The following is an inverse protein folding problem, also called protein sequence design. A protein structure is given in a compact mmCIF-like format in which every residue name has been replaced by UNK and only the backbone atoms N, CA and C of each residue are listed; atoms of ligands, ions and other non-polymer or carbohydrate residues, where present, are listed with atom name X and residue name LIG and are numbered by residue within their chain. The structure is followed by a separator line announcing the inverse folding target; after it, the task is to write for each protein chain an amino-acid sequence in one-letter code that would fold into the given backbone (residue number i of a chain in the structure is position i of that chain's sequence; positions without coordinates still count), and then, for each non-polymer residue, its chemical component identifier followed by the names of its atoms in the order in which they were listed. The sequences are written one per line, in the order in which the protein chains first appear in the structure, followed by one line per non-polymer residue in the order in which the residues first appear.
data_IF_084292240632
#
_entry.id   IF_084292240632
#
_cell.length_a   1.000
_cell.length_b   1.000
_cell.length_c   1.000
_cell.angle_alpha   90.00
_cell.angle_beta   90.00
_cell.angle_gamma   90.00
#
_symmetry.space_group_name_H-M   'P 1'
#
loop_
_entity.id
_entity.type
_entity.pdbx_description
1 polymer ?
#
# COMPACT_ATOMS: atom_id res chain seq x y z
N UNK A 1 -15.37 7.00 -11.44
CA UNK A 1 -16.34 8.23 -10.84
C UNK A 1 -15.46 9.04 -10.83
N UNK A 2 -15.28 8.90 -8.88
CA UNK A 2 -14.93 10.61 -8.08
C UNK A 2 -13.16 10.83 -8.71
N UNK A 3 -12.56 9.88 -8.92
CA UNK A 3 -11.23 10.28 -9.41
C UNK A 3 -11.19 11.23 -10.65
N UNK A 4 -11.45 10.27 -11.23
CA UNK A 4 -12.13 10.88 -13.05
C UNK A 4 -12.64 12.11 -12.57
N UNK A 5 -13.51 12.27 -11.85
CA UNK A 5 -14.08 14.01 -12.25
C UNK A 5 -12.94 14.41 -11.40
N UNK A 6 -12.40 14.52 -10.94
CA UNK A 6 -11.18 15.38 -9.96
C UNK A 6 -10.31 15.66 -10.81
N UNK A 7 -9.53 14.10 -11.66
CA UNK A 7 -8.53 14.73 -12.60
C UNK A 7 -9.09 15.58 -13.91
N UNK A 8 -10.47 15.40 -14.47
CA UNK A 8 -11.11 16.44 -15.11
C UNK A 8 -10.87 17.75 -14.67
N UNK A 9 -11.30 18.12 -13.51
CA UNK A 9 -11.47 19.43 -12.65
C UNK A 9 -10.24 20.38 -13.02
N UNK A 10 -9.18 19.68 -12.46
CA UNK A 10 -8.00 19.54 -12.75
C UNK A 10 -6.77 20.18 -14.00
N UNK A 11 -7.20 19.31 -14.78
CA UNK A 11 -6.95 19.47 -16.21
C UNK A 11 -7.71 20.34 -16.51
N UNK A 12 -9.02 20.95 -16.44
CA UNK A 12 -9.76 22.42 -17.11
C UNK A 12 -9.09 23.22 -16.21
N UNK A 13 -8.80 22.75 -14.97
CA UNK A 13 -8.45 24.37 -14.40
C UNK A 13 -6.74 24.78 -14.67
N UNK A 14 -6.32 23.99 -15.12
CA UNK A 14 -4.51 24.00 -15.72
C UNK A 14 -4.72 24.62 -17.26
N UNK A 15 -5.71 23.97 -17.96
CA UNK A 15 -5.90 24.83 -18.96
C UNK A 15 -6.68 26.49 -19.10
N UNK A 16 -7.71 26.23 -18.21
CA UNK A 16 -8.08 27.75 -18.17
C UNK A 16 -7.22 28.91 -17.18
N UNK A 17 -5.97 28.50 -16.62
CA UNK A 17 -4.93 29.27 -16.27
C UNK A 17 -4.12 29.65 -17.33
N UNK A 18 -3.54 29.05 -18.11
CA UNK A 18 -3.00 28.91 -19.50
C UNK A 18 -3.48 29.91 -20.65
N UNK A 19 -4.39 29.56 -20.75
CA UNK A 19 -5.65 30.43 -21.70
C UNK A 19 -5.38 32.08 -20.91
N UNK A 20 -5.26 31.84 -19.53
CA UNK A 20 -5.70 33.23 -19.18
C UNK A 20 -4.68 34.01 -19.06
N UNK A 21 -3.31 33.59 -18.66
CA UNK A 21 -2.02 33.90 -18.94
C UNK A 21 -1.84 34.47 -20.13
N UNK A 22 -2.02 33.56 -21.44
CA UNK A 22 -1.81 34.25 -22.81
C UNK A 22 -2.85 35.13 -22.97
N UNK A 23 -3.82 35.25 -22.94
CA UNK A 23 -4.94 36.10 -22.96
C UNK A 23 -4.09 37.73 -22.36
N UNK A 24 -3.59 37.41 -21.15
CA UNK A 24 -2.90 38.69 -20.39
C UNK A 24 -2.48 39.05 -21.33
N UNK A 25 -0.55 38.22 -21.60
CA UNK A 25 0.29 38.42 -22.16
C UNK A 25 -0.11 39.36 -23.20
N UNK A 26 -0.68 38.82 -24.45
CA UNK A 26 -1.48 39.28 -25.31
C UNK A 26 -2.24 40.99 -24.93
N UNK A 27 -2.50 41.16 -23.73
CA UNK A 27 -3.38 43.03 -23.51
C UNK A 27 -2.68 43.67 -23.53
N UNK A 28 -3.01 45.12 -24.11
CA UNK A 28 -2.49 46.46 -23.78
C UNK A 28 -3.40 47.38 -24.19
N UNK A 29 -3.47 48.39 -23.64
CA UNK A 29 -4.75 49.66 -23.57
C UNK A 29 -5.20 49.48 -24.82
N UNK A 30 -4.83 49.38 -26.14
CA UNK A 30 -5.84 49.47 -27.40
C UNK A 30 -6.55 48.44 -27.49
N UNK A 31 -6.58 47.43 -26.89
CA UNK A 31 -6.73 45.90 -26.99
C UNK A 31 -7.70 45.39 -25.64
N UNK A 32 -7.74 45.71 -24.87
CA UNK A 32 -8.31 45.42 -23.59
C UNK A 32 -9.54 45.08 -23.45
N UNK A 33 -10.44 45.74 -24.27
CA UNK A 33 -11.84 45.35 -24.56
C UNK A 33 -12.20 43.66 -24.92
N UNK A 34 -11.05 43.30 -25.96
CA UNK A 34 -11.16 42.15 -26.95
C UNK A 34 -10.76 40.87 -25.58
N UNK A 35 -10.19 41.32 -24.76
CA UNK A 35 -9.52 39.91 -23.30
C UNK A 35 -10.98 38.86 -23.54
N UNK A 36 -11.93 39.54 -23.01
CA UNK A 36 -12.76 38.72 -22.70
C UNK A 36 -13.68 37.83 -23.89
N UNK A 37 -13.17 37.84 -25.24
CA UNK A 37 -13.97 37.09 -26.40
C UNK A 37 -12.78 36.59 -26.66
N UNK A 38 -11.29 36.74 -26.56
CA UNK A 38 -10.23 35.95 -26.42
C UNK A 38 -9.98 34.94 -25.64
N UNK A 39 -10.17 35.01 -24.32
CA UNK A 39 -10.09 34.26 -23.28
C UNK A 39 -11.12 32.93 -23.61
N UNK A 40 -12.36 33.32 -24.12
CA UNK A 40 -13.60 32.30 -24.34
C UNK A 40 -12.96 31.37 -25.74
N UNK A 41 -12.25 32.16 -26.76
CA UNK A 41 -11.89 31.35 -27.75
C UNK A 41 -10.61 30.37 -27.67
N UNK A 42 -9.99 31.06 -26.94
CA UNK A 42 -8.88 30.28 -26.32
C UNK A 42 -9.46 28.86 -25.46
N UNK A 43 -10.32 29.23 -24.39
CA UNK A 43 -10.98 28.09 -24.17
C UNK A 43 -11.46 27.33 -25.17
N UNK A 44 -11.91 27.47 -26.13
CA UNK A 44 -12.90 27.14 -26.66
C UNK A 44 -11.92 26.05 -27.81
N UNK A 45 -10.43 26.53 -27.75
CA UNK A 45 -9.44 25.82 -28.55
C UNK A 45 -8.41 24.53 -27.67
N UNK A 46 -8.60 24.94 -26.51
CA UNK A 46 -8.02 24.13 -25.45
C UNK A 46 -8.54 22.71 -25.23
N UNK A 47 -9.44 23.36 -24.72
CA UNK A 47 -10.77 21.90 -24.09
C UNK A 47 -10.92 21.33 -25.11
N UNK A 48 -11.30 21.34 -26.38
CA UNK A 48 -11.28 20.15 -27.06
C UNK A 48 -10.20 19.52 -27.57
N UNK A 49 -8.85 19.79 -27.09
CA UNK A 49 -8.07 18.64 -27.60
C UNK A 49 -6.92 18.27 -26.44
N UNK A 50 -7.33 18.72 -25.23
CA UNK A 50 -7.00 18.53 -23.93
C UNK A 50 -7.48 17.22 -22.98
N UNK A 51 -8.92 17.39 -22.95
CA UNK A 51 -9.02 16.70 -21.95
C UNK A 51 -9.33 14.90 -21.86
N UNK A 52 -8.33 14.44 -21.52
CA UNK A 52 -7.83 13.44 -21.43
C UNK A 52 -7.62 12.88 -19.71
N UNK A 53 -8.66 12.24 -19.21
CA UNK A 53 -8.37 11.73 -17.51
C UNK A 53 -7.34 11.12 -17.76
N UNK A 54 -7.01 9.94 -18.26
CA UNK A 54 -6.02 8.80 -18.04
C UNK A 54 -4.50 9.58 -18.31
N UNK A 55 -4.66 10.45 -18.70
CA UNK A 55 -3.32 11.06 -19.24
C UNK A 55 -2.91 11.84 -17.76
N UNK A 56 -3.68 11.90 -16.92
CA UNK A 56 -3.39 13.05 -15.96
C UNK A 56 -2.44 12.27 -14.65
N UNK A 57 -1.33 12.38 -14.27
CA UNK A 57 -0.53 12.09 -13.42
C UNK A 57 -0.78 10.96 -12.29
N UNK A 58 -1.67 11.72 -11.41
CA UNK A 58 -2.75 10.12 -10.62
C UNK A 58 -2.98 9.10 -11.52
N UNK A 59 -3.66 9.34 -12.74
CA UNK A 59 -4.27 8.41 -12.97
C UNK A 59 -3.55 7.47 -13.72
N UNK A 60 -2.42 7.55 -14.01
CA UNK A 60 -0.80 7.20 -14.99
C UNK A 60 -0.31 6.15 -13.60
N UNK A 61 0.17 7.09 -12.58
CA UNK A 61 0.71 6.31 -11.18
C UNK A 61 -0.88 5.37 -10.46
N UNK A 62 -1.96 5.68 -10.39
CA UNK A 62 -2.93 4.05 -10.07
C UNK A 62 -2.84 3.34 -10.96
N UNK A 63 -2.49 3.36 -12.52
CA UNK A 63 -2.81 2.43 -13.64
C UNK A 63 -1.56 1.20 -13.54
N UNK A 64 -0.32 1.97 -12.58
CA UNK A 64 1.11 1.78 -13.02
C UNK A 64 0.95 1.19 -11.04
N UNK A 65 0.53 1.07 -10.43
CA UNK A 65 -0.01 0.20 -9.10
C UNK A 65 -0.85 -0.85 -9.39
N UNK A 66 -2.08 -0.65 -9.88
CA UNK A 66 -2.62 -1.77 -10.46
C UNK A 66 -2.30 -2.69 -11.10
N UNK A 67 -1.25 -2.29 -12.19
CA UNK A 67 -0.85 -3.57 -12.77
C UNK A 67 0.29 -4.37 -12.53
N UNK A 68 1.01 -3.49 -11.43
CA UNK A 68 2.31 -3.85 -10.52
C UNK A 68 1.75 -5.38 -9.55
N UNK A 69 0.40 -4.90 -8.88
CA UNK A 69 0.13 -5.40 -8.15
C UNK A 69 -0.49 -6.66 -8.30
N UNK A 70 -1.61 -6.72 -9.86
CA UNK A 70 -1.64 -8.27 -11.04
C UNK A 70 -0.19 -8.80 -11.30
N UNK A 71 0.61 -8.26 -11.89
CA UNK A 71 1.52 -9.09 -11.75
C UNK A 71 2.42 -9.52 -10.64
N UNK A 72 2.20 -9.02 -9.46
CA UNK A 72 2.86 -9.76 -7.94
C UNK A 72 1.70 -11.01 -7.88
N UNK A 73 0.48 -11.06 -8.05
CA UNK A 73 -0.15 -11.86 -8.13
C UNK A 73 -0.50 -12.90 -9.16
N UNK A 74 0.16 -12.73 -9.75
CA UNK A 74 0.07 -14.10 -11.33
C UNK A 74 1.08 -14.75 -10.73
N UNK A 75 2.36 -13.85 -10.58
CA UNK A 75 3.35 -14.79 -10.19
C UNK A 75 3.47 -15.78 -9.08
N UNK A 76 2.50 -15.23 -8.45
CA UNK A 76 2.16 -16.44 -7.17
C UNK A 76 1.27 -17.48 -6.84
N UNK A 77 0.69 -17.91 -8.21
CA UNK A 77 0.26 -18.91 -9.08
C UNK A 77 -1.56 -18.96 -7.99
N UNK A 78 -2.23 -18.13 -7.96
CA UNK A 78 -3.58 -17.83 -7.61
C UNK A 78 -4.49 -17.33 -8.32
N UNK A 79 -4.16 -17.83 -9.77
CA UNK A 79 -4.66 -16.86 -10.96
C UNK A 79 -6.00 -17.64 -11.41
N UNK A 80 -6.89 -18.48 -10.47
CA UNK A 80 -7.52 -19.71 -11.27
C UNK A 80 -9.44 -18.86 -11.08
N UNK A 81 -9.22 -18.10 -9.96
CA UNK A 81 -10.79 -17.73 -9.58
C UNK A 81 -10.64 -15.98 -8.47
N UNK A 82 -10.22 -15.00 -9.36
CA UNK A 82 -10.78 -13.75 -9.00
C UNK A 82 -10.71 -12.79 -9.84
N UNK A 83 -12.36 -12.44 -9.38
CA UNK A 83 -13.31 -11.29 -10.48
C UNK A 83 -13.03 -9.75 -10.12
N UNK A 84 -12.58 -9.00 -10.65
CA UNK A 84 -12.60 -7.60 -10.67
C UNK A 84 -13.05 -6.86 -9.85
N UNK A 85 -14.30 -7.74 -8.48
CA UNK A 85 -14.78 -7.02 -7.43
C UNK A 85 -14.37 -7.62 -6.06
N UNK A 86 -13.83 -8.51 -6.50
CA UNK A 86 -12.77 -9.30 -5.26
C UNK A 86 -11.50 -8.58 -4.64
N UNK A 87 -11.83 -8.53 -3.31
CA UNK A 87 -10.42 -7.43 -2.53
C UNK A 87 -9.15 -8.80 -2.52
N UNK A 88 -8.10 -9.02 -3.47
CA UNK A 88 -7.02 -10.16 -3.39
C UNK A 88 -6.11 -9.28 -2.36
N UNK A 89 -6.28 -10.28 -1.19
CA UNK A 89 -5.87 -9.89 0.07
C UNK A 89 -4.26 -10.83 -0.27
N UNK A 90 -3.69 -9.87 -0.85
CA UNK A 90 -2.06 -10.53 -1.16
C UNK A 90 -1.39 -11.53 0.05
N UNK A 91 -2.10 -12.99 -0.26
CA UNK A 91 -1.32 -13.82 1.08
C UNK A 91 0.50 -13.92 0.88
N UNK A 92 0.90 -12.66 1.64
CA UNK A 92 2.20 -13.21 1.59
C UNK A 92 2.82 -14.88 2.39
N UNK A 93 3.18 -15.37 1.44
CA UNK A 93 3.29 -16.86 2.24
C UNK A 93 4.83 -16.60 3.12
N UNK A 94 4.76 -15.59 3.87
CA UNK A 94 5.24 -15.84 5.18
C UNK A 94 5.09 -16.85 5.98
N UNK A 95 5.88 -17.96 5.95
CA UNK A 95 5.49 -18.90 6.79
C UNK A 95 6.54 -18.57 7.72
N UNK A 96 5.61 -18.53 8.85
CA UNK A 96 6.01 -17.91 10.47
C UNK A 96 6.87 -18.76 10.91
N UNK A 97 7.93 -19.38 10.89
CA UNK A 97 8.72 -19.93 11.15
C UNK A 97 9.60 -19.23 12.95
N UNK A 98 9.46 -20.42 14.19
CA UNK A 98 9.93 -20.16 14.76
C UNK A 98 11.90 -19.86 15.02
N UNK A 99 11.87 -18.76 15.32
CA UNK A 99 13.31 -18.74 15.36
C UNK A 99 14.63 -19.31 15.98
N UNK A 100 13.65 -20.33 17.00
CA UNK A 100 13.86 -21.69 18.02
C UNK A 100 13.84 -22.70 17.36
N UNK A 101 12.68 -23.38 17.26
CA UNK A 101 12.73 -24.44 16.59
C UNK A 101 12.62 -24.64 14.87
N UNK A 102 12.37 -23.67 14.12
CA UNK A 102 12.46 -23.55 12.99
C UNK A 102 10.91 -24.07 12.17
N UNK A 103 9.89 -24.78 13.27
CA UNK A 103 8.90 -25.07 12.90
C UNK A 103 7.98 -23.82 12.81
N UNK A 104 6.90 -24.15 12.66
CA UNK A 104 5.50 -23.33 11.84
C UNK A 104 5.18 -22.96 13.62
N UNK A 105 4.56 -21.69 13.88
CA UNK A 105 4.38 -21.16 14.95
C UNK A 105 2.92 -21.61 14.75
N UNK A 106 2.40 -21.94 15.49
CA UNK A 106 0.75 -21.89 16.04
C UNK A 106 0.49 -20.80 17.52
N UNK A 107 0.87 -20.47 18.03
CA UNK A 107 0.61 -19.85 19.69
C UNK A 107 1.83 -18.47 19.19
N UNK A 108 1.30 -17.53 18.91
CA UNK A 108 2.65 -16.26 19.00
C UNK A 108 2.59 -15.63 19.59
N UNK A 109 3.78 -15.38 20.37
CA UNK A 109 3.89 -14.36 21.35
C UNK A 109 5.32 -13.60 20.73
N UNK A 110 5.01 -11.90 21.35
CA UNK A 110 5.66 -10.88 20.83
C UNK A 110 6.55 -10.59 22.13
N UNK A 111 7.93 -10.70 21.97
CA UNK A 111 8.43 -9.71 22.71
C UNK A 111 8.41 -8.06 22.62
N UNK A 112 8.15 -7.52 23.74
CA UNK A 112 7.85 -6.02 23.33
C UNK A 112 9.05 -4.98 23.07
N UNK A 113 10.17 -5.24 23.89
CA UNK A 113 11.46 -4.99 23.87
C UNK A 113 12.30 -4.89 22.20
N UNK A 114 12.08 -5.86 21.34
CA UNK A 114 12.65 -5.51 20.45
C UNK A 114 11.60 -6.15 18.82
N UNK A 115 10.63 -6.59 19.39
CA UNK A 115 9.46 -6.92 18.43
C UNK A 115 9.21 -8.60 17.70
N UNK A 116 10.45 -8.98 18.04
CA UNK A 116 10.18 -10.43 17.69
C UNK A 116 9.44 -11.36 18.15
N UNK A 117 9.03 -12.43 17.04
CA UNK A 117 7.40 -13.18 17.41
C UNK A 117 8.26 -14.91 17.72
N UNK A 118 7.74 -15.34 18.72
CA UNK A 118 8.48 -16.92 19.02
C UNK A 118 6.69 -17.87 18.62
N UNK A 119 7.06 -19.31 19.15
CA UNK A 119 5.97 -19.75 19.38
C UNK A 119 6.30 -20.54 21.33
N UNK A 120 4.88 -19.96 21.68
CA UNK A 120 5.16 -19.48 22.77
C UNK A 120 6.06 -20.54 23.82
N UNK A 121 5.22 -21.80 23.30
CA UNK A 121 5.71 -23.02 24.44
C UNK A 121 7.54 -23.16 24.56
N UNK A 122 7.86 -22.67 23.04
CA UNK A 122 9.16 -23.15 22.87
C UNK A 122 9.83 -21.97 23.64
N UNK A 123 10.16 -20.86 23.22
CA UNK A 123 10.25 -19.64 23.97
C UNK A 123 10.59 -19.43 26.06
N UNK A 124 8.71 -19.90 26.73
CA UNK A 124 8.94 -20.05 27.92
C UNK A 124 9.75 -21.38 28.63
N UNK A 125 9.91 -22.71 27.40
CA UNK A 125 10.60 -23.83 27.93
C UNK A 125 12.35 -23.32 27.56
N UNK A 126 12.73 -22.10 26.82
CA UNK A 126 13.89 -21.47 26.73
C UNK A 126 14.12 -20.68 28.03
N UNK A 127 13.22 -19.90 28.57
CA UNK A 127 13.13 -18.77 29.34
C UNK A 127 13.85 -19.76 30.68
N UNK A 128 13.13 -20.59 30.96
CA UNK A 128 12.88 -21.79 32.68
C UNK A 128 14.28 -22.04 32.27
N UNK A 129 14.94 -23.02 31.49
CA UNK A 129 15.71 -23.84 30.89
C UNK A 129 17.02 -22.94 31.49
N UNK A 130 17.31 -21.06 30.94
CA UNK A 130 18.32 -20.28 31.24
C UNK A 130 17.87 -19.21 31.36
N UNK A 131 18.12 -18.53 32.92
CA UNK A 131 17.92 -17.68 33.40
C UNK A 131 18.02 -16.42 32.67
N UNK A 132 19.20 -16.29 31.85
CA UNK A 132 20.02 -14.93 31.48
C UNK A 132 20.34 -15.42 30.14
N UNK A 133 18.77 -15.54 28.79
CA UNK A 133 19.01 -15.56 27.93
C UNK A 133 18.48 -14.02 26.79
N UNK A 134 19.70 -14.13 25.76
CA UNK A 134 19.61 -13.06 24.97
C UNK A 134 18.30 -13.07 23.72
N UNK A 135 17.55 -12.52 23.25
CA UNK A 135 16.74 -12.77 22.12
C UNK A 135 17.71 -14.30 20.63
N UNK A 136 16.63 -14.85 20.69
CA UNK A 136 17.36 -15.83 20.03
C UNK A 136 17.12 -15.72 18.69
N UNK A 137 16.73 -14.53 17.98
CA UNK A 137 16.97 -13.97 16.60
C UNK A 137 18.42 -13.87 16.24
N UNK A 138 18.83 -14.11 15.68
CA UNK A 138 20.60 -13.42 14.68
C UNK A 138 20.58 -11.75 14.39
N UNK A 139 21.31 -11.22 15.28
CA UNK A 139 21.29 -10.06 14.78
C UNK A 139 20.59 -9.04 15.59
N UNK A 140 19.63 -9.34 16.53
CA UNK A 140 19.15 -8.43 17.36
C UNK A 140 19.77 -7.59 18.21
N UNK A 141 19.43 -6.72 17.92
CA UNK A 141 19.68 -5.35 18.35
C UNK A 141 19.63 -5.31 20.36
N UNK A 142 18.78 -5.81 20.61
CA UNK A 142 18.14 -5.59 22.30
C UNK A 142 19.32 -6.51 22.78
N UNK A 143 19.87 -5.60 23.74
CA UNK A 143 21.09 -6.09 24.84
C UNK A 143 20.33 -6.70 25.98
N UNK A 144 19.15 -6.32 26.27
CA UNK A 144 18.54 -7.03 27.36
C UNK A 144 18.46 -8.78 27.51
N UNK A 145 17.85 -9.04 28.56
CA UNK A 145 17.75 -10.57 28.70
C UNK A 145 16.04 -10.76 28.35
N UNK A 146 15.73 -11.83 27.63
CA UNK A 146 14.22 -12.11 27.68
C UNK A 146 13.67 -12.92 29.24
N UNK A 147 12.46 -12.19 29.36
CA UNK A 147 11.67 -12.15 30.30
C UNK A 147 10.04 -12.52 30.25
N UNK A 148 9.73 -13.54 30.94
CA UNK A 148 8.57 -13.70 30.53
C UNK A 148 7.49 -12.77 31.16
N UNK A 149 7.39 -11.69 31.28
CA UNK A 149 6.48 -10.61 31.48
C UNK A 149 6.84 -10.02 30.17
N UNK A 150 8.05 -9.78 29.43
CA UNK A 150 8.17 -9.04 28.05
C UNK A 150 7.20 -9.78 27.37
N UNK A 151 6.85 -11.08 27.21
CA UNK A 151 6.12 -11.48 26.11
C UNK A 151 4.41 -11.45 26.05
N UNK A 152 4.16 -10.53 24.96
CA UNK A 152 2.71 -10.73 24.83
C UNK A 152 2.01 -11.20 23.84
N UNK A 153 0.97 -11.75 23.81
CA UNK A 153 0.20 -12.49 22.65
C UNK A 153 -0.21 -11.82 21.20
N UNK A 154 0.16 -12.00 20.28
CA UNK A 154 0.44 -11.51 18.74
C UNK A 154 -1.00 -11.82 18.22
N UNK A 155 -2.02 -11.44 18.98
CA UNK A 155 -3.61 -11.71 18.17
C UNK A 155 -3.46 -10.95 16.65
N UNK A 156 -3.07 -10.19 16.22
CA UNK A 156 -3.08 -9.94 14.72
C UNK A 156 -2.11 -11.06 14.15
N UNK A 157 -1.30 -11.75 14.16
CA UNK A 157 -0.43 -12.22 13.83
C UNK A 157 -1.41 -14.01 14.22
N UNK A 158 -1.66 -14.49 15.16
CA UNK A 158 -3.15 -15.25 15.45
C UNK A 158 -3.65 -15.04 14.52
N UNK A 159 -4.38 -14.42 14.28
CA UNK A 159 -5.85 -14.28 13.43
C UNK A 159 -5.25 -14.79 12.20
N UNK A 160 -4.22 -13.65 11.41
CA UNK A 160 -3.29 -14.11 10.61
C UNK A 160 -3.02 -15.77 9.69
N UNK A 161 -2.80 -16.41 10.80
CA UNK A 161 -2.38 -17.32 11.09
C UNK A 161 -3.89 -18.26 10.80
N UNK A 162 -4.92 -18.11 11.39
CA UNK A 162 -5.89 -18.92 11.15
C UNK A 162 -6.68 -19.02 9.78
N UNK A 163 -6.66 -17.16 9.67
CA UNK A 163 -7.10 -17.23 7.95
C UNK A 163 -6.18 -18.44 7.06
N UNK A 164 -4.60 -18.35 6.98
CA UNK A 164 -4.27 -18.97 6.13
C UNK A 164 -4.51 -20.56 6.49
N UNK A 165 -5.03 -21.08 7.34
CA UNK A 165 -5.75 -22.65 7.48
C UNK A 165 -6.55 -23.04 7.14
N UNK A 166 -7.93 -21.87 6.75
CA UNK A 166 -8.72 -22.51 6.08
C UNK A 166 -9.16 -21.96 5.03
N UNK A 167 -8.02 -21.67 4.21
CA UNK A 167 -7.98 -21.69 2.77
C UNK A 167 -7.57 -22.88 2.17
N UNK A 168 -6.81 -23.52 3.14
CA UNK A 168 -6.42 -24.82 2.62
C UNK A 168 -7.44 -26.42 2.93
N UNK A 169 -8.38 -25.72 3.44
CA UNK A 169 -9.37 -26.76 3.48
C UNK A 169 -10.26 -26.73 2.67
N UNK A 170 -10.44 -26.15 1.54
CA UNK A 170 -10.93 -26.27 0.14
C UNK A 170 -10.60 -26.84 -0.68
N UNK A 171 -11.36 -28.63 -0.53
CA UNK A 171 -10.70 -29.83 -2.03
C UNK A 171 -12.11 -30.10 -1.99
#
# INVERSE_FOLDING_TARGET
MYMENYCLLEIEQEVAEQVLEAAKADTNISNINTLQERFEDGLKTLSQNRINPNSHRYMQELKTRYESGLQSVSSSGLTENLNESDIAIVQTNEQFLDPITKKHISDPVKNTMCGHVYERETILNLIRRKHRIRCPVAGCANPESIQENHLLEDEELRFRLSLSQHSTMIH
#
